data_IF_245134209741
#
_entry.id   IF_245134209741
#
_cell.length_a   1.000
_cell.length_b   1.000
_cell.length_c   1.000
_cell.angle_alpha   90.00
_cell.angle_beta   90.00
_cell.angle_gamma   90.00
#
_symmetry.space_group_name_H-M   'P 1'
#
loop_
_entity.id
_entity.type
_entity.pdbx_description
1 polymer ?
#
# COMPACT_ATOMS: atom_id res chain seq x y z
N UNK A 1 -14.74 5.06 37.84
CA UNK A 1 -13.98 4.38 37.54
C UNK A 1 -12.29 4.46 38.05
N UNK A 2 -12.46 2.89 38.51
CA UNK A 2 -10.72 2.49 39.20
C UNK A 2 -9.48 2.40 38.31
N UNK A 3 -8.81 2.48 38.93
CA UNK A 3 -7.47 2.49 37.49
C UNK A 3 -7.51 1.33 37.05
N UNK A 4 -7.63 0.12 38.15
CA UNK A 4 -7.62 -1.44 37.87
C UNK A 4 -9.03 -1.61 36.73
N UNK A 5 -9.91 -0.56 36.57
CA UNK A 5 -10.80 -0.70 35.97
C UNK A 5 -10.39 -0.36 34.52
N UNK A 6 -9.82 0.99 34.49
CA UNK A 6 -9.75 1.73 33.05
C UNK A 6 -8.25 0.78 32.39
N UNK A 7 -7.33 0.07 33.26
CA UNK A 7 -6.54 -0.37 32.60
C UNK A 7 -6.95 -1.63 32.02
N UNK A 8 -7.94 -2.45 32.49
CA UNK A 8 -8.93 -3.13 31.61
C UNK A 8 -9.38 -2.57 30.24
N UNK A 9 -10.12 -1.78 30.51
CA UNK A 9 -10.95 -1.01 29.41
C UNK A 9 -9.78 -0.74 27.87
N UNK A 10 -9.13 0.09 28.68
CA UNK A 10 -8.23 0.21 27.47
C UNK A 10 -7.56 -0.82 26.54
N UNK A 11 -7.17 -2.13 27.70
CA UNK A 11 -6.04 -3.42 27.43
C UNK A 11 -7.80 -3.93 25.88
N UNK A 12 -8.76 -3.83 26.30
CA UNK A 12 -9.80 -4.84 25.65
C UNK A 12 -9.86 -3.74 24.57
N UNK A 13 -10.72 -2.82 24.86
CA UNK A 13 -10.51 -1.93 23.35
C UNK A 13 -9.13 -1.72 22.37
N UNK A 14 -8.16 -1.93 23.07
CA UNK A 14 -6.95 -2.00 22.17
C UNK A 14 -7.22 -3.66 21.03
N UNK A 15 -6.91 -4.79 22.06
CA UNK A 15 -7.42 -5.99 21.15
C UNK A 15 -8.35 -5.51 20.64
N UNK A 16 -9.78 -5.53 20.51
CA UNK A 16 -10.83 -5.53 20.07
C UNK A 16 -10.92 -4.80 19.01
N UNK A 17 -10.10 -3.90 18.80
CA UNK A 17 -10.00 -2.48 17.63
C UNK A 17 -8.85 -3.58 16.67
N UNK A 18 -7.65 -3.92 17.36
CA UNK A 18 -6.67 -4.56 16.02
C UNK A 18 -7.41 -5.55 15.80
N UNK A 19 -7.91 -6.47 15.96
CA UNK A 19 -8.71 -7.68 15.96
C UNK A 19 -9.83 -7.13 14.42
N UNK A 20 -10.52 -6.47 14.82
CA UNK A 20 -11.53 -5.80 14.03
C UNK A 20 -11.01 -4.93 12.60
N UNK A 21 -10.36 -4.23 12.83
CA UNK A 21 -9.17 -3.45 11.67
C UNK A 21 -8.68 -4.91 10.75
N UNK A 22 -8.05 -5.74 11.08
CA UNK A 22 -7.07 -6.89 10.97
C UNK A 22 -8.64 -7.59 10.00
N UNK A 23 -9.65 -7.62 10.26
CA UNK A 23 -10.52 -8.42 9.75
C UNK A 23 -11.18 -7.40 8.35
N UNK A 24 -11.23 -6.75 8.80
CA UNK A 24 -11.41 -5.17 7.55
C UNK A 24 -10.66 -5.13 6.09
N UNK A 25 -9.79 -6.16 6.24
CA UNK A 25 -8.20 -6.00 5.29
C UNK A 25 -7.64 -5.05 5.08
N UNK A 26 -7.03 -5.44 4.16
CA UNK A 26 -5.57 -4.18 3.98
C UNK A 26 -5.91 -3.18 2.98
N UNK A 27 -7.19 -2.73 2.63
CA UNK A 27 -7.50 -1.61 2.00
C UNK A 27 -7.63 -0.09 2.52
N UNK A 28 -7.07 -0.08 4.35
CA UNK A 28 -7.28 1.11 4.29
C UNK A 28 -5.86 2.37 4.36
N UNK A 29 -4.83 1.93 4.16
CA UNK A 29 -3.44 3.05 4.10
C UNK A 29 -3.11 3.35 3.16
N UNK A 30 -3.17 3.05 1.98
CA UNK A 30 -2.98 3.73 0.70
C UNK A 30 -4.21 4.26 -0.31
N UNK A 31 -5.37 3.73 -0.21
CA UNK A 31 -6.46 3.94 -1.21
C UNK A 31 -7.67 3.97 -0.49
N UNK A 32 -7.91 5.08 0.58
CA UNK A 32 -9.22 5.15 1.47
C UNK A 32 -10.40 5.43 0.56
N UNK A 33 -11.43 4.84 0.87
CA UNK A 33 -12.10 5.45 0.11
C UNK A 33 -13.44 6.24 1.31
N UNK A 34 -14.44 7.20 0.83
CA UNK A 34 -14.74 8.26 1.35
C UNK A 34 -15.70 7.09 2.61
N UNK A 35 -15.98 6.02 2.01
CA UNK A 35 -17.04 5.20 3.09
C UNK A 35 -15.96 4.30 4.15
N UNK A 36 -14.62 3.65 4.24
CA UNK A 36 -13.32 3.59 4.69
C UNK A 36 -12.95 4.67 5.82
N UNK A 37 -12.95 6.07 5.03
CA UNK A 37 -12.44 7.26 6.22
C UNK A 37 -13.75 7.29 7.65
N UNK A 38 -14.63 7.43 7.09
CA UNK A 38 -16.11 7.60 7.82
C UNK A 38 -16.26 7.00 8.81
N UNK A 39 -15.86 5.22 8.70
CA UNK A 39 -15.64 3.36 8.99
C UNK A 39 -14.47 3.92 10.53
N UNK A 40 -13.37 4.15 9.48
CA UNK A 40 -12.20 4.69 10.11
C UNK A 40 -12.91 5.67 12.08
N UNK A 41 -13.22 7.20 11.22
CA UNK A 41 -14.05 7.62 12.42
C UNK A 41 -14.84 7.68 13.74
N UNK A 42 -15.51 6.89 12.75
CA UNK A 42 -16.41 5.85 13.86
C UNK A 42 -16.06 5.02 14.87
N UNK A 43 -15.20 3.96 14.08
CA UNK A 43 -14.75 2.92 14.88
C UNK A 43 -13.98 3.79 15.79
N UNK A 44 -13.01 4.69 16.22
CA UNK A 44 -11.86 5.81 16.56
C UNK A 44 -12.70 6.00 17.85
N UNK A 45 -13.90 6.43 17.77
CA UNK A 45 -14.94 7.19 18.79
C UNK A 45 -15.66 6.26 19.42
N UNK A 46 -16.04 5.44 18.60
CA UNK A 46 -16.62 4.16 19.56
C UNK A 46 -15.63 3.77 20.58
N UNK A 47 -14.68 3.04 19.95
CA UNK A 47 -13.27 2.32 20.76
C UNK A 47 -12.79 3.33 22.11
N UNK A 48 -12.58 4.93 21.64
CA UNK A 48 -12.38 6.05 22.73
C UNK A 48 -13.59 5.60 23.77
N UNK A 49 -15.01 5.48 23.14
CA UNK A 49 -15.61 5.90 24.08
C UNK A 49 -15.76 4.55 25.13
N UNK A 50 -15.55 3.47 24.35
CA UNK A 50 -15.68 2.19 25.46
C UNK A 50 -14.07 1.85 26.64
N UNK A 51 -13.01 2.71 25.93
CA UNK A 51 -11.76 2.95 26.58
C UNK A 51 -11.97 3.70 28.12
N UNK A 52 -12.44 4.62 27.93
CA UNK A 52 -12.30 6.03 28.84
C UNK A 52 -13.82 6.32 29.58
N UNK A 53 -15.32 6.09 28.85
CA UNK A 53 -16.49 6.24 29.63
C UNK A 53 -17.02 4.99 30.37
N UNK A 54 -16.85 5.83 31.69
CA UNK A 54 -17.31 4.56 32.72
C UNK A 54 -18.37 4.29 32.26
N UNK A 55 -19.55 4.79 32.17
CA UNK A 55 -21.34 4.82 31.83
C UNK A 55 -21.58 3.97 30.93
N UNK A 56 -20.64 3.42 30.04
CA UNK A 56 -20.53 2.87 28.89
C UNK A 56 -20.45 1.37 29.44
N UNK A 57 -21.40 0.44 29.43
CA UNK A 57 -20.81 -1.05 29.67
C UNK A 57 -20.30 -1.92 28.63
N UNK A 58 -18.98 -2.60 29.01
CA UNK A 58 -17.70 -2.97 28.26
C UNK A 58 -18.47 -3.75 27.27
N UNK A 59 -19.44 -4.78 27.49
CA UNK A 59 -20.19 -5.24 26.51
C UNK A 59 -20.99 -4.80 25.75
N UNK A 60 -21.44 -3.47 25.89
CA UNK A 60 -22.50 -2.58 24.97
C UNK A 60 -21.59 -1.94 24.27
N UNK A 61 -20.41 -1.60 23.96
CA UNK A 61 -19.41 -0.97 23.59
C UNK A 61 -18.63 -2.53 22.75
N UNK A 62 -18.42 -3.24 23.09
CA UNK A 62 -18.23 -4.23 22.14
C UNK A 62 -18.77 -5.11 21.16
N UNK A 63 -20.15 -4.71 21.58
CA UNK A 63 -21.30 -4.63 20.58
C UNK A 63 -21.33 -3.84 19.58
N UNK A 64 -21.42 -2.65 20.33
CA UNK A 64 -21.37 -1.76 19.08
C UNK A 64 -20.51 -1.56 18.15
N UNK A 65 -19.08 -2.05 18.48
CA UNK A 65 -17.45 -2.36 17.26
C UNK A 65 -18.21 -3.38 16.61
N UNK A 66 -18.52 -4.70 17.29
CA UNK A 66 -18.89 -5.71 16.19
C UNK A 66 -19.98 -5.15 15.04
N UNK A 67 -21.06 -4.59 15.28
CA UNK A 67 -22.12 -4.43 14.77
C UNK A 67 -22.01 -3.42 13.73
N UNK A 68 -20.67 -2.31 13.90
CA UNK A 68 -20.67 -1.20 13.13
C UNK A 68 -19.56 -1.92 11.90
N UNK A 69 -18.71 -2.86 12.51
CA UNK A 69 -17.80 -3.57 11.16
C UNK A 69 -18.27 -4.41 10.75
N UNK A 70 -20.01 -5.56 11.25
CA UNK A 70 -20.27 -6.15 10.28
C UNK A 70 -21.55 -4.98 9.31
N UNK A 71 -22.27 -3.60 9.53
CA UNK A 71 -22.46 -3.05 8.56
C UNK A 71 -21.16 -2.97 7.58
N UNK A 72 -19.86 -2.23 8.40
CA UNK A 72 -18.98 -2.11 7.23
C UNK A 72 -18.86 -3.06 6.31
N UNK A 73 -18.42 -4.25 6.78
CA UNK A 73 -18.52 -5.54 5.85
C UNK A 73 -19.67 -5.81 4.79
N UNK A 74 -20.62 -5.70 5.13
CA UNK A 74 -22.10 -5.76 4.77
C UNK A 74 -22.01 -4.79 3.21
N UNK A 75 -20.97 -3.75 3.70
CA UNK A 75 -21.40 -2.40 2.53
C UNK A 75 -20.41 -2.84 1.46
N UNK A 76 -18.96 -3.68 1.91
CA UNK A 76 -17.97 -4.07 1.43
C UNK A 76 -18.78 -4.85 0.37
N UNK A 77 -18.84 -6.05 1.00
CA UNK A 77 -19.62 -6.88 0.07
C UNK A 77 -20.42 -6.38 -1.09
N UNK A 78 -21.91 -5.72 -0.59
CA UNK A 78 -22.40 -5.34 -1.67
C UNK A 78 -21.61 -4.51 -2.54
N UNK A 79 -20.95 -3.48 -2.86
CA UNK A 79 -19.97 -2.99 -3.51
C UNK A 79 -19.31 -3.53 -4.60
N UNK A 80 -18.76 -4.80 -3.69
CA UNK A 80 -18.51 -5.76 -4.84
C UNK A 80 -19.32 -6.37 -5.61
N UNK A 81 -20.39 -6.87 -5.47
CA UNK A 81 -21.93 -7.15 -5.92
C UNK A 81 -22.76 -6.62 -7.11
N UNK A 82 -22.63 -4.88 -6.36
CA UNK A 82 -23.71 -4.28 -7.62
C UNK A 82 -22.52 -2.84 -7.77
N UNK A 83 -22.74 -2.79 -9.04
CA UNK A 83 -21.87 -1.86 -9.47
C UNK A 83 -22.63 -0.29 -9.03
N UNK A 84 -23.88 -0.35 -9.62
CA UNK A 84 -24.84 0.64 -8.78
C UNK A 84 -24.97 1.30 -7.31
N UNK A 85 -24.78 0.29 -6.23
CA UNK A 85 -24.52 1.03 -5.12
C UNK A 85 -23.37 1.19 -5.04
N UNK A 86 -21.50 0.69 -5.67
CA UNK A 86 -20.39 1.26 -5.63
C UNK A 86 -20.41 2.52 -6.15
N UNK A 87 -21.40 2.83 -7.04
CA UNK A 87 -21.15 4.20 -7.36
C UNK A 87 -21.63 5.36 -6.57
N UNK A 88 -22.85 4.94 -5.76
CA UNK A 88 -23.17 5.60 -4.79
C UNK A 88 -22.44 5.88 -3.78
N UNK A 89 -21.59 4.90 -3.09
CA UNK A 89 -21.25 4.61 -2.09
C UNK A 89 -19.48 4.67 -2.27
N UNK A 90 -18.81 4.46 -3.19
CA UNK A 90 -17.66 4.61 -3.75
C UNK A 90 -17.25 5.94 -4.96
N UNK A 91 -18.13 6.08 -5.85
CA UNK A 91 -18.09 6.98 -7.11
C UNK A 91 -17.46 6.31 -7.85
N UNK A 92 -17.50 6.80 -9.17
CA UNK A 92 -16.74 6.50 -9.89
C UNK A 92 -15.78 7.77 -10.35
N UNK A 93 -14.76 6.80 -11.24
CA UNK A 93 -13.55 7.55 -12.11
C UNK A 93 -13.93 8.74 -12.68
N UNK A 94 -13.50 10.64 -12.79
CA UNK A 94 -14.02 10.85 -13.89
C UNK A 94 -12.65 11.95 -14.63
N UNK A 95 -13.38 12.00 -15.77
CA UNK A 95 -12.12 12.06 -16.99
C UNK A 95 -12.50 14.02 -16.45
N UNK A 96 -11.27 14.30 -16.11
CA UNK A 96 -11.18 16.11 -15.70
C UNK A 96 -10.39 16.75 -17.04
N UNK A 97 -9.34 15.90 -17.97
CA UNK A 97 -8.85 16.50 -19.06
C UNK A 97 -9.04 15.41 -20.12
N UNK A 98 -9.58 15.55 -21.61
CA UNK A 98 -9.64 14.50 -22.36
C UNK A 98 -9.22 15.56 -24.14
N UNK A 99 -8.29 14.38 -24.36
CA UNK A 99 -7.41 14.53 -25.42
C UNK A 99 -7.01 16.39 -25.52
N UNK A 100 -6.36 16.52 -24.54
CA UNK A 100 -5.73 17.74 -23.88
C UNK A 100 -6.69 18.90 -23.58
N UNK A 101 -7.96 18.88 -23.55
CA UNK A 101 -8.86 19.57 -23.44
C UNK A 101 -9.52 19.42 -21.96
N UNK A 102 -9.40 20.75 -21.21
CA UNK A 102 -10.02 20.86 -19.59
C UNK A 102 -11.49 20.34 -19.60
N UNK A 103 -11.96 19.37 -19.12
CA UNK A 103 -13.45 19.41 -18.72
C UNK A 103 -13.86 20.01 -17.49
N UNK A 104 -14.67 21.41 -17.78
CA UNK A 104 -15.20 22.35 -16.77
C UNK A 104 -16.19 21.35 -16.06
N UNK A 105 -17.05 21.01 -16.95
CA UNK A 105 -18.53 20.34 -16.08
C UNK A 105 -17.85 19.55 -15.04
N UNK A 106 -16.84 18.33 -15.86
CA UNK A 106 -16.40 17.15 -14.98
C UNK A 106 -15.68 17.93 -13.56
N UNK A 107 -14.71 19.16 -13.74
CA UNK A 107 -14.07 19.80 -12.81
C UNK A 107 -15.33 19.85 -11.84
N UNK A 108 -16.29 20.86 -12.14
CA UNK A 108 -17.57 21.14 -11.25
C UNK A 108 -17.90 20.22 -10.63
N UNK A 109 -18.13 19.36 -11.07
CA UNK A 109 -19.00 18.08 -10.73
C UNK A 109 -18.10 17.19 -9.57
N UNK A 110 -16.70 17.52 -9.55
CA UNK A 110 -15.82 16.61 -8.78
C UNK A 110 -15.43 17.84 -7.79
N UNK A 111 -16.48 18.93 -7.38
CA UNK A 111 -15.54 20.55 -7.02
C UNK A 111 -14.01 20.24 -6.92
N UNK A 112 -13.64 20.02 -7.87
CA UNK A 112 -12.11 20.44 -8.48
C UNK A 112 -11.93 21.74 -9.24
N UNK A 113 -10.93 22.75 -8.68
CA UNK A 113 -10.47 24.16 -8.83
C UNK A 113 -9.48 23.64 -9.80
N UNK A 114 -9.35 24.55 -10.62
CA UNK A 114 -7.89 24.67 -11.56
C UNK A 114 -6.43 24.40 -10.92
N UNK A 115 -6.39 25.24 -9.89
CA UNK A 115 -5.32 25.16 -9.15
C UNK A 115 -4.74 23.94 -8.19
N UNK A 116 -6.02 23.16 -7.75
CA UNK A 116 -6.05 22.04 -7.49
C UNK A 116 -5.51 21.01 -8.64
N UNK A 117 -6.25 21.52 -9.88
CA UNK A 117 -6.20 20.26 -10.42
C UNK A 117 -4.77 20.55 -10.94
N UNK A 118 -3.90 21.41 -11.44
CA UNK A 118 -3.08 21.79 -11.38
C UNK A 118 -1.77 21.42 -10.47
N UNK A 119 -1.90 21.49 -9.25
CA UNK A 119 -1.40 20.40 -8.08
C UNK A 119 -1.11 19.02 -7.64
N UNK A 120 -2.58 18.58 -8.37
CA UNK A 120 -2.33 17.22 -8.60
C UNK A 120 -1.43 16.79 -10.07
N UNK A 121 -1.50 17.62 -10.58
CA UNK A 121 -0.85 17.28 -12.27
C UNK A 121 0.64 17.49 -11.90
N UNK A 122 1.33 18.20 -10.90
CA UNK A 122 2.37 18.33 -10.42
C UNK A 122 2.61 17.07 -9.60
N UNK A 123 2.26 16.68 -8.51
CA UNK A 123 2.56 15.19 -8.21
C UNK A 123 2.25 14.07 -9.25
N UNK A 124 2.09 14.30 -10.25
CA UNK A 124 2.47 13.10 -10.93
C UNK A 124 3.85 13.72 -12.27
N UNK A 125 4.44 14.67 -11.84
CA UNK A 125 5.41 15.08 -12.56
C UNK A 125 4.78 16.05 -14.25
N UNK A 126 4.18 16.41 -13.88
CA UNK A 126 3.24 17.44 -14.66
C UNK A 126 3.32 18.98 -14.46
N UNK A 127 4.16 19.27 -15.27
CA UNK A 127 4.28 20.93 -14.73
C UNK A 127 3.15 21.53 -15.86
N UNK A 128 2.89 21.67 -17.13
CA UNK A 128 2.13 21.90 -17.99
C UNK A 128 0.98 21.29 -18.29
N UNK A 129 -0.56 21.47 -18.23
CA UNK A 129 -1.37 21.17 -18.49
C UNK A 129 -1.11 20.51 -20.43
N UNK A 130 -0.09 21.46 -21.32
CA UNK A 130 -0.04 20.95 -22.54
C UNK A 130 0.23 19.48 -22.78
N UNK A 131 1.14 18.66 -21.61
CA UNK A 131 1.76 17.92 -21.86
C UNK A 131 0.59 16.64 -21.53
N UNK A 132 -0.49 16.64 -21.04
CA UNK A 132 -1.59 16.04 -20.61
C UNK A 132 -2.30 15.47 -22.64
N UNK A 133 -3.06 14.27 -22.73
CA UNK A 133 -3.40 13.85 -23.42
C UNK A 133 -4.77 13.38 -22.39
N UNK A 134 -4.90 12.41 -21.23
CA UNK A 134 -6.31 12.00 -20.41
C UNK A 134 -5.36 12.58 -18.94
N UNK A 135 -6.52 12.84 -18.45
CA UNK A 135 -6.33 12.70 -17.10
C UNK A 135 -7.96 12.55 -16.50
N UNK A 136 -7.63 11.43 -15.41
CA UNK A 136 -8.53 10.63 -14.71
C UNK A 136 -8.39 11.18 -13.30
N UNK A 137 -9.66 11.95 -12.64
CA UNK A 137 -9.64 11.96 -11.61
C UNK A 137 -10.39 10.24 -10.44
N UNK A 138 -9.37 10.09 -10.02
CA UNK A 138 -9.77 8.89 -9.43
C UNK A 138 -11.02 8.76 -7.71
N UNK A 139 -11.22 7.76 -7.41
CA UNK A 139 -12.48 8.18 -6.04
C UNK A 139 -11.69 8.21 -4.72
N UNK A 140 -10.34 8.12 -5.08
CA UNK A 140 -9.34 8.20 -3.82
C UNK A 140 -8.67 9.77 -3.66
N UNK A 141 -9.37 10.81 -4.56
CA UNK A 141 -8.77 11.56 -4.75
C UNK A 141 -7.45 12.19 -5.38
N UNK A 142 -6.91 10.73 -6.19
CA UNK A 142 -5.19 11.18 -6.72
C UNK A 142 -6.02 11.23 -8.15
N UNK A 143 -5.04 11.71 -8.78
CA UNK A 143 -5.19 11.93 -10.85
C UNK A 143 -4.24 10.89 -11.61
N UNK A 144 -4.57 10.28 -12.26
CA UNK A 144 -3.84 9.59 -13.32
C UNK A 144 -4.02 10.04 -14.41
N UNK A 145 -2.69 10.13 -14.98
CA UNK A 145 -2.19 11.15 -16.13
C UNK A 145 -1.78 10.24 -17.12
N UNK A 146 -2.07 10.72 -18.48
CA UNK A 146 -1.89 10.14 -19.26
C UNK A 146 -1.03 11.01 -20.53
N UNK A 147 -0.13 10.90 -20.25
CA UNK A 147 1.22 12.16 -21.16
C UNK A 147 0.43 12.09 -22.73
N UNK A 148 1.10 12.86 -23.87
CA UNK A 148 0.49 13.14 -25.00
C UNK A 148 2.11 11.85 -25.47
N UNK A 149 1.48 11.20 -26.82
CA UNK A 149 2.61 10.38 -27.19
C UNK A 149 4.12 11.25 -27.01
N UNK A 150 4.18 12.14 -27.53
CA UNK A 150 5.83 12.68 -28.14
C UNK A 150 6.25 13.27 -26.43
N UNK A 151 5.47 12.95 -25.57
CA UNK A 151 5.82 13.58 -24.14
C UNK A 151 5.59 12.18 -23.69
N UNK A 152 5.72 11.07 -23.74
CA UNK A 152 6.08 9.70 -22.80
C UNK A 152 7.34 9.38 -22.40
N UNK A 153 8.09 9.07 -21.95
CA UNK A 153 9.47 8.26 -21.79
C UNK A 153 9.32 6.87 -22.80
N UNK A 154 10.24 7.22 -23.89
CA UNK A 154 10.80 6.31 -24.96
C UNK A 154 10.45 4.52 -23.89
N UNK A 155 10.02 3.37 -24.20
CA UNK A 155 10.40 2.07 -23.57
C UNK A 155 11.48 1.58 -24.16
N UNK A 156 11.58 0.20 -23.47
CA UNK A 156 12.74 -0.49 -24.47
C UNK A 156 12.03 -1.15 -26.04
N UNK A 157 10.67 -1.18 -26.04
CA UNK A 157 10.27 -1.40 -27.28
C UNK A 157 10.67 -0.31 -28.51
N UNK A 158 10.08 0.39 -27.82
CA UNK A 158 10.75 1.75 -28.85
C UNK A 158 11.90 1.93 -29.44
N UNK A 159 12.69 1.46 -28.62
CA UNK A 159 14.38 1.95 -28.80
C UNK A 159 14.70 0.29 -29.51
N UNK A 160 14.21 -0.76 -29.95
CA UNK A 160 14.51 -1.66 -30.20
C UNK A 160 15.58 -3.05 -29.40
N UNK A 161 15.78 -2.58 -27.59
CA UNK A 161 16.37 -2.76 -26.89
C UNK A 161 16.10 -4.73 -26.53
N UNK A 162 17.05 -5.08 -26.97
CA UNK A 162 16.67 -6.87 -26.48
C UNK A 162 16.52 -6.50 -24.92
N UNK A 163 15.61 -7.68 -24.69
CA UNK A 163 15.09 -8.06 -23.26
C UNK A 163 16.46 -8.66 -22.88
N UNK A 164 16.64 -8.43 -22.03
CA UNK A 164 17.96 -9.30 -21.24
C UNK A 164 17.21 -10.68 -20.07
N UNK A 165 17.69 -11.23 -20.52
CA UNK A 165 17.61 -12.97 -19.93
C UNK A 165 17.61 -12.94 -18.52
N UNK A 166 16.58 -13.00 -17.82
CA UNK A 166 16.74 -12.66 -16.11
C UNK A 166 16.56 -14.51 -16.08
N UNK A 167 17.32 -14.98 -15.11
CA UNK A 167 17.80 -15.73 -15.02
C UNK A 167 16.53 -16.03 -13.50
N UNK A 168 16.26 -15.15 -12.76
CA UNK A 168 15.20 -15.15 -12.04
C UNK A 168 14.13 -14.07 -12.09
N UNK A 169 12.98 -13.95 -11.85
CA UNK A 169 12.08 -13.29 -12.02
C UNK A 169 12.31 -11.48 -11.19
N UNK A 170 12.81 -11.82 -9.64
CA UNK A 170 12.82 -11.33 -8.99
C UNK A 170 14.15 -11.06 -8.22
N UNK A 171 14.92 -10.10 -8.39
CA UNK A 171 15.98 -10.03 -6.77
C UNK A 171 15.72 -10.31 -5.36
N UNK A 172 16.23 -11.58 -4.28
CA UNK A 172 15.00 -12.23 -3.69
C UNK A 172 16.29 -12.50 -2.69
N UNK A 173 16.11 -12.36 -1.33
CA UNK A 173 16.20 -12.58 -0.69
C UNK A 173 16.87 -13.46 -0.04
N UNK A 174 17.86 -14.13 0.28
CA UNK A 174 18.52 -15.42 0.82
C UNK A 174 19.12 -15.31 1.88
N UNK A 175 19.62 -14.31 2.70
CA UNK A 175 20.09 -13.89 3.76
C UNK A 175 19.51 -12.93 4.57
N UNK A 176 19.13 -12.67 5.52
CA UNK A 176 18.68 -11.68 6.39
C UNK A 176 19.34 -11.44 7.74
N UNK A 177 19.91 -10.52 8.49
CA UNK A 177 20.22 -10.33 9.58
C UNK A 177 21.31 -11.53 10.10
N UNK A 178 21.97 -12.72 8.80
CA UNK A 178 22.84 -13.87 9.37
C UNK A 178 21.95 -14.84 9.31
N UNK A 179 20.80 -14.79 8.98
CA UNK A 179 19.63 -15.79 8.95
C UNK A 179 19.23 -16.41 7.55
N UNK A 180 19.29 -17.56 6.76
CA UNK A 180 19.07 -17.62 5.96
C UNK A 180 17.70 -18.38 5.69
N UNK A 181 17.24 -17.38 4.80
CA UNK A 181 15.75 -17.39 4.30
C UNK A 181 15.45 -18.99 3.64
N UNK A 182 15.18 -20.14 3.80
CA UNK A 182 14.72 -20.90 3.42
C UNK A 182 13.45 -21.20 2.47
N UNK A 183 12.94 -19.97 2.64
CA UNK A 183 11.36 -20.41 1.93
C UNK A 183 11.92 -19.37 0.71
N UNK A 184 12.64 -18.63 0.52
CA UNK A 184 13.41 -18.08 -0.72
C UNK A 184 14.24 -19.00 -1.71
N UNK A 185 14.87 -19.87 -0.56
CA UNK A 185 15.98 -20.28 -1.50
C UNK A 185 14.96 -21.70 -1.99
N UNK A 186 14.00 -22.30 -1.41
CA UNK A 186 13.02 -23.24 -1.88
C UNK A 186 12.39 -22.67 -3.24
N UNK A 187 12.03 -21.42 -3.53
CA UNK A 187 11.36 -20.41 -4.42
C UNK A 187 12.22 -20.43 -5.64
N UNK A 188 13.59 -20.40 -5.34
CA UNK A 188 14.80 -20.30 -6.55
C UNK A 188 15.46 -21.31 -6.82
N UNK A 189 14.71 -22.61 -6.48
CA UNK A 189 15.33 -23.72 -6.97
C UNK A 189 16.55 -24.07 -6.70
N UNK A 190 17.52 -23.08 -5.06
CA UNK A 190 18.71 -23.32 -4.65
C UNK A 190 19.00 -23.83 -3.42
N UNK A 191 20.27 -24.49 -2.94
CA UNK A 191 19.85 -24.89 -1.83
C UNK A 191 21.04 -24.10 -1.07
N UNK A 192 21.18 -24.54 0.25
CA UNK A 192 21.62 -23.77 1.02
C UNK A 192 23.73 -23.51 1.05
N UNK A 193 23.97 -24.75 0.51
CA UNK A 193 25.39 -25.17 -0.03
C UNK A 193 25.80 -24.31 -1.26
N UNK A 194 24.55 -24.26 -2.01
CA UNK A 194 24.80 -22.92 -3.21
C UNK A 194 25.16 -21.51 -2.33
N UNK A 195 24.65 -21.25 -1.22
CA UNK A 195 24.72 -19.71 -0.85
C UNK A 195 26.14 -20.07 0.19
N UNK A 196 26.36 -21.07 0.79
CA UNK A 196 27.64 -20.93 1.96
C UNK A 196 29.02 -20.83 0.39
N UNK A 197 28.70 -21.86 -0.61
CA UNK A 197 29.70 -21.37 -2.01
C UNK A 197 30.02 -20.33 -2.57
N UNK A 198 28.85 -19.45 -2.67
CA UNK A 198 29.13 -17.89 -3.10
C UNK A 198 29.67 -17.60 -2.00
N UNK A 199 28.96 -17.39 -0.70
CA UNK A 199 29.71 -16.43 0.49
C UNK A 199 31.54 -16.63 0.60
N UNK A 200 31.97 -17.91 0.72
CA UNK A 200 33.02 -18.26 0.44
C UNK A 200 34.29 -17.87 -0.44
N UNK A 201 33.34 -17.79 -1.96
CA UNK A 201 33.65 -16.99 -2.77
C UNK A 201 34.13 -15.56 -3.17
N UNK A 202 33.49 -15.03 -1.88
CA UNK A 202 33.72 -13.48 -1.87
C UNK A 202 34.30 -13.25 -0.48
N UNK A 203 34.68 -14.35 0.04
CA UNK A 203 35.65 -13.99 1.35
C UNK A 203 34.93 -13.54 2.64
N UNK A 204 33.75 -14.57 2.66
CA UNK A 204 32.86 -14.25 3.79
C UNK A 204 32.48 -15.79 4.61
N UNK A 205 33.60 -15.55 5.96
CA UNK A 205 33.69 -16.89 6.45
C UNK A 205 32.40 -17.93 7.00
N UNK A 206 31.13 -17.08 7.10
CA UNK A 206 30.30 -17.56 7.66
C UNK A 206 29.09 -16.85 7.40
N UNK A 207 27.69 -17.10 7.32
CA UNK A 207 26.51 -16.27 7.17
C UNK A 207 25.96 -15.69 7.93
N UNK A 208 26.97 -15.51 9.60
CA UNK A 208 26.52 -14.48 10.15
C UNK A 208 27.17 -13.67 10.46
N UNK A 209 28.16 -13.30 9.56
CA UNK A 209 28.95 -12.20 9.17
C UNK A 209 28.12 -11.21 8.43
N UNK A 210 26.82 -11.67 7.62
CA UNK A 210 26.31 -10.99 6.60
C UNK A 210 25.61 -10.49 7.04
N UNK A 211 24.76 -9.32 6.80
CA UNK A 211 23.17 -9.00 7.43
C UNK A 211 22.52 -8.71 6.48
N UNK A 212 22.89 -8.80 5.14
CA UNK A 212 21.84 -9.07 4.03
C UNK A 212 22.74 -9.30 2.51
N UNK A 213 21.67 -11.18 2.03
CA UNK A 213 22.19 -10.90 0.85
C UNK A 213 20.91 -11.37 0.05
N UNK A 214 21.40 -10.85 -1.07
CA UNK A 214 20.17 -11.19 -2.48
C UNK A 214 20.39 -11.88 -3.72
N UNK A 215 19.70 -13.25 -4.08
CA UNK A 215 20.28 -13.39 -5.33
C UNK A 215 19.50 -12.46 -6.92
N UNK A 216 20.55 -11.86 -7.34
CA UNK A 216 19.91 -10.70 -8.48
C UNK A 216 19.30 -11.94 -9.46
N UNK A 217 18.49 -10.99 -10.55
CA UNK A 217 17.90 -11.54 -11.47
C UNK A 217 18.65 -12.37 -12.49
N UNK A 218 20.33 -11.68 -12.70
CA UNK A 218 21.35 -12.30 -13.24
C UNK A 218 22.23 -13.91 -12.74
N UNK A 219 21.21 -13.96 -11.73
CA UNK A 219 21.78 -15.34 -10.41
C UNK A 219 22.92 -14.76 -9.75
N UNK A 220 23.54 -13.39 -9.68
CA UNK A 220 24.82 -13.25 -8.90
C UNK A 220 24.42 -13.17 -7.35
N UNK A 221 25.26 -13.24 -6.58
CA UNK A 221 24.54 -12.97 -5.19
C UNK A 221 25.54 -11.77 -4.81
N UNK A 222 24.37 -10.82 -4.45
CA UNK A 222 24.83 -9.19 -3.69
C UNK A 222 25.20 -9.80 -2.31
N UNK A 223 26.11 -9.45 -1.79
CA UNK A 223 26.36 -9.69 -0.34
C UNK A 223 26.83 -8.03 0.69
N UNK A 224 26.17 -8.04 1.64
CA UNK A 224 26.53 -7.12 2.90
C UNK A 224 26.90 -7.51 3.91
N UNK A 225 27.89 -7.18 4.96
CA UNK A 225 28.31 -7.58 5.61
C UNK A 225 27.88 -6.89 6.65
N UNK A 226 28.11 -7.39 8.21
CA UNK A 226 27.81 -6.80 9.13
C UNK A 226 29.23 -6.15 9.58
N UNK A 227 28.59 -4.71 9.99
CA UNK A 227 30.31 -3.88 10.24
C UNK A 227 31.03 -3.26 9.30
N UNK A 228 30.55 -3.23 8.49
CA UNK A 228 31.14 -3.00 6.15
C UNK A 228 31.76 -1.55 6.72
N UNK A 229 33.29 -1.16 6.61
CA UNK A 229 33.83 -0.04 6.96
C UNK A 229 33.02 1.12 5.92
N UNK A 230 32.04 2.11 6.27
CA UNK A 230 32.01 3.17 5.85
C UNK A 230 32.62 3.73 5.11
N UNK A 231 33.01 3.82 3.82
CA UNK A 231 33.91 4.42 2.63
C UNK A 231 33.20 6.21 3.09
N UNK A 232 33.76 7.26 3.74
CA UNK A 232 33.01 8.25 3.66
C UNK A 232 34.35 9.11 2.56
#
# INVERSE_FOLDING_TARGET
>A
MTLSELVIRVTISFIVLFILTRIMGRKEISQMTFFNFVSAIAIGSITANLAVNANLSLRNGVLALVGWTIFTLLLAYIDIKSKKARKVTTGEPIIVIKEGKIMEDALRSTQLDIDALKALLRKNSVFSVSEVNYAIFETSGNLSVMKKEHKQPATKEDLNIPSALHVYPTSTEVISDGVVNTNNLARLQIDESWVHQQLQQAGVGSMSEVFYAEVQQDGTLYIDKKDDPMIH
#
